data_IF_870570313546
#
_entry.id   IF_870570313546
#
_cell.length_a   1.000
_cell.length_b   1.000
_cell.length_c   1.000
_cell.angle_alpha   90.00
_cell.angle_beta   90.00
_cell.angle_gamma   90.00
#
_symmetry.space_group_name_H-M   'P 1'
#
loop_
_entity.id
_entity.type
_entity.pdbx_description
1 polymer ?
#
# COMPACT_ATOMS: atom_id res chain seq x y z
N UNK A 1 -20.00 -11.08 2.28
CA UNK A 1 -19.46 -9.49 2.20
C UNK A 1 -18.88 -9.20 1.21
N UNK A 2 -19.07 -7.69 1.12
CA UNK A 2 -18.08 -7.18 0.14
C UNK A 2 -16.63 -6.52 0.97
N UNK A 3 -15.38 -6.67 -0.03
CA UNK A 3 -14.10 -6.26 0.48
C UNK A 3 -14.30 -4.97 0.29
N UNK A 4 -13.67 -3.95 0.81
CA UNK A 4 -13.24 -2.36 0.52
C UNK A 4 -11.57 -2.45 -0.42
N UNK A 5 -11.72 -2.47 -1.17
CA UNK A 5 -10.23 -2.40 -2.36
C UNK A 5 -9.78 -0.76 -2.53
N UNK A 6 -8.35 -0.97 -2.17
CA UNK A 6 -7.95 0.46 -2.93
C UNK A 6 -6.50 0.51 -3.79
N UNK A 7 -6.58 1.13 -4.66
CA UNK A 7 -5.50 1.17 -5.77
C UNK A 7 -4.38 2.37 -5.74
N UNK A 8 -3.56 2.75 -4.87
CA UNK A 8 -2.75 3.46 -5.41
C UNK A 8 -1.57 3.62 -6.20
N UNK A 9 -1.20 4.76 -7.08
CA UNK A 9 -0.56 5.28 -8.39
C UNK A 9 0.24 6.14 -7.87
N UNK A 10 1.46 6.07 -7.23
CA UNK A 10 2.33 6.75 -7.15
C UNK A 10 3.38 6.85 -8.38
N UNK A 11 3.90 8.09 -8.86
CA UNK A 11 4.98 8.48 -9.52
C UNK A 11 5.76 8.91 -8.60
N UNK A 12 7.18 8.82 -8.48
CA UNK A 12 8.28 8.98 -7.70
C UNK A 12 9.08 9.90 -8.20
N UNK A 13 9.91 11.00 -7.49
CA UNK A 13 10.75 12.10 -7.74
C UNK A 13 11.82 10.92 -8.34
N UNK A 14 12.80 11.56 -9.37
CA UNK A 14 14.04 10.68 -9.52
C UNK A 14 15.02 10.41 -8.19
N UNK A 15 15.31 9.11 -8.47
CA UNK A 15 16.47 8.71 -7.24
C UNK A 15 15.40 8.81 -5.84
N UNK A 16 13.80 8.57 -6.06
CA UNK A 16 13.38 8.59 -4.24
C UNK A 16 13.05 6.95 -4.40
N UNK A 17 12.94 6.26 -5.41
CA UNK A 17 12.71 4.90 -5.54
C UNK A 17 13.57 3.85 -4.50
N UNK A 18 14.81 3.75 -4.13
CA UNK A 18 14.64 2.59 -3.41
C UNK A 18 14.63 3.16 -1.85
N UNK A 19 14.55 4.58 -1.67
CA UNK A 19 14.35 4.65 0.09
C UNK A 19 12.92 4.77 -0.05
N UNK A 20 11.71 5.05 -0.89
CA UNK A 20 10.55 5.25 -0.82
C UNK A 20 9.95 3.44 -0.54
N UNK A 21 10.27 2.64 -1.32
CA UNK A 21 10.35 1.15 -1.41
C UNK A 21 10.27 0.29 -0.13
N UNK A 22 11.44 0.96 0.43
CA UNK A 22 11.95 0.08 1.89
C UNK A 22 11.23 1.07 2.90
N UNK A 23 10.56 1.98 2.86
CA UNK A 23 9.45 2.54 3.81
C UNK A 23 8.12 1.88 3.65
N UNK A 24 7.58 1.42 2.02
CA UNK A 24 6.30 1.14 2.05
C UNK A 24 6.16 -0.35 2.12
N UNK A 25 7.11 -1.10 2.13
CA UNK A 25 7.27 -2.48 2.19
C UNK A 25 7.44 -2.51 4.07
N UNK A 26 8.03 -1.45 4.58
CA UNK A 26 7.58 -2.06 6.04
C UNK A 26 6.32 -1.62 6.19
N UNK A 27 5.60 -0.53 5.72
CA UNK A 27 4.25 -0.07 5.51
C UNK A 27 3.17 -1.36 5.74
N UNK A 28 3.43 -2.03 4.76
CA UNK A 28 2.77 -2.95 3.89
C UNK A 28 2.97 -4.42 4.91
N UNK A 29 3.90 -4.51 5.19
CA UNK A 29 4.13 -5.48 6.42
C UNK A 29 3.42 -5.23 7.57
N UNK A 30 3.89 -3.99 7.82
CA UNK A 30 3.22 -3.64 9.51
C UNK A 30 1.22 -3.94 9.81
N UNK A 31 0.90 -3.26 8.56
CA UNK A 31 -0.38 -2.93 8.33
C UNK A 31 -1.49 -4.23 8.00
N UNK A 32 -0.59 -5.10 7.26
CA UNK A 32 -1.08 -6.96 7.25
C UNK A 32 -0.96 -7.49 8.76
N UNK A 33 0.10 -7.26 9.42
CA UNK A 33 0.30 -7.98 10.43
C UNK A 33 -0.25 -7.69 11.30
N UNK A 34 -0.26 -5.89 11.86
CA UNK A 34 -1.22 -5.65 12.84
C UNK A 34 -2.73 -4.42 12.80
N UNK A 35 -2.75 -4.19 11.47
CA UNK A 35 -3.98 -3.86 11.61
C UNK A 35 -5.32 -4.62 11.13
N UNK A 36 -6.02 -4.02 11.93
CA UNK A 36 -7.33 -5.18 12.04
C UNK A 36 -8.05 -4.88 10.91
N UNK A 37 -8.52 -5.94 10.02
CA UNK A 37 -9.26 -5.89 8.66
C UNK A 37 -8.13 -5.05 7.56
N UNK A 38 -6.96 -5.08 7.75
CA UNK A 38 -6.17 -4.81 6.44
C UNK A 38 -5.81 -6.65 6.24
N UNK A 39 -6.45 -6.63 4.86
CA UNK A 39 -6.68 -8.18 4.24
C UNK A 39 -4.98 -8.66 3.75
N UNK A 40 -5.21 -7.58 2.74
CA UNK A 40 -4.14 -7.37 2.07
C UNK A 40 -3.24 -6.00 1.45
N UNK A 41 -1.84 -6.20 1.34
CA UNK A 41 -1.14 -4.78 0.98
C UNK A 41 -0.08 -5.24 0.25
N UNK A 42 0.04 -5.19 -1.14
CA UNK A 42 0.91 -5.79 -2.43
C UNK A 42 1.45 -4.38 -2.79
N UNK A 43 2.86 -4.12 -2.53
CA UNK A 43 3.40 -3.03 -2.86
C UNK A 43 4.46 -3.74 -4.60
N UNK A 44 3.83 -2.89 -5.43
CA UNK A 44 3.91 -3.50 -7.27
C UNK A 44 4.63 -2.52 -7.69
N UNK A 45 5.37 -2.67 -8.91
CA UNK A 45 6.27 -2.01 -9.60
C UNK A 45 5.98 -2.47 -10.93
N UNK A 46 5.77 -0.68 -11.69
CA UNK A 46 5.11 -1.06 -13.12
C UNK A 46 6.84 -1.13 -14.07
N UNK A 47 6.15 -2.27 -14.99
CA UNK A 47 7.24 -2.67 -16.17
C UNK A 47 7.88 -1.76 -16.90
N UNK A 48 9.06 -1.11 -17.00
CA UNK A 48 9.66 -0.25 -17.73
C UNK A 48 9.61 1.13 -17.32
N UNK A 49 8.84 1.45 -15.89
CA UNK A 49 8.81 2.73 -15.31
C UNK A 49 9.40 2.48 -14.16
N UNK A 50 10.41 2.37 -13.40
CA UNK A 50 10.92 2.58 -12.98
C UNK A 50 11.19 3.65 -11.39
N UNK A 51 10.31 4.84 -11.57
CA UNK A 51 9.86 5.70 -10.45
C UNK A 51 8.27 5.56 -10.44
N UNK A 52 7.41 4.41 -10.57
CA UNK A 52 6.47 4.21 -10.52
C UNK A 52 6.20 3.20 -9.63
N UNK A 53 5.35 3.15 -8.82
CA UNK A 53 5.01 2.20 -7.55
C UNK A 53 3.57 2.25 -7.58
N UNK A 54 3.00 0.74 -7.48
CA UNK A 54 1.52 0.69 -7.07
C UNK A 54 1.32 0.03 -5.99
N UNK A 55 0.20 0.74 -5.29
CA UNK A 55 -0.36 -0.14 -3.76
C UNK A 55 -1.61 -0.64 -4.45
N UNK A 56 -1.74 -2.10 -3.96
CA UNK A 56 -2.90 -3.25 -4.22
C UNK A 56 -3.40 -3.36 -2.51
N UNK A 57 -4.41 -2.87 -1.87
CA UNK A 57 -5.06 -2.58 -0.45
C UNK A 57 -6.18 -3.35 -0.75
N UNK A 58 -6.34 -4.72 0.39
CA UNK A 58 -7.55 -4.93 0.41
C UNK A 58 -8.11 -4.89 2.04
N UNK A 59 -9.48 -4.45 2.46
CA UNK A 59 -10.27 -4.25 3.86
C UNK A 59 -11.20 -4.67 3.61
N UNK A 60 -11.37 -5.11 4.99
CA UNK A 60 -12.67 -5.65 5.56
C UNK A 60 -13.90 -4.65 5.32
N UNK A 61 -13.91 -3.44 5.40
CA UNK A 61 -14.54 -2.36 5.40
C UNK A 61 -13.77 -0.97 4.65
N UNK A 62 -14.50 -0.09 4.59
CA UNK A 62 -14.05 1.63 4.39
C UNK A 62 -13.25 1.93 5.70
N UNK A 63 -14.38 1.50 6.75
CA UNK A 63 -13.98 1.98 8.34
C UNK A 63 -12.87 1.62 8.74
N UNK A 64 -12.38 -0.06 8.26
CA UNK A 64 -11.28 -0.24 8.57
C UNK A 64 -9.68 0.11 7.74
N UNK A 65 -9.87 0.65 6.13
CA UNK A 65 -9.44 1.83 5.91
C UNK A 65 -9.26 2.96 6.38
N UNK A 66 -10.30 3.70 6.63
CA UNK A 66 -10.08 4.78 7.42
C UNK A 66 -9.63 4.84 8.61
N UNK A 67 -9.33 3.98 9.42
CA UNK A 67 -8.54 3.48 10.38
C UNK A 67 -7.37 3.44 10.36
N UNK A 68 -6.75 2.38 9.10
CA UNK A 68 -5.06 2.93 8.41
C UNK A 68 -4.68 4.10 8.28
N UNK A 69 -5.65 4.86 7.61
CA UNK A 69 -5.42 5.97 7.16
C UNK A 69 -4.90 7.54 8.59
N UNK A 70 -5.15 6.75 9.68
CA UNK A 70 -5.10 7.35 11.05
C UNK A 70 -3.64 6.81 12.05
N UNK A 71 -2.80 5.33 11.55
CA UNK A 71 -1.79 4.90 11.94
C UNK A 71 -0.82 5.57 11.39
#
# INVERSE_FOLDING_TARGET
>A
MTSFVVWVDFRLKPGARDSFRKLVDANAIASVRNEVGCRRFDVTEARGEPDRLVLYEIYDSEAAFDEHCRT
#
